data_IF_272197230156
#
_entry.id   IF_272197230156
#
_cell.length_a   1.000
_cell.length_b   1.000
_cell.length_c   1.000
_cell.angle_alpha   90.00
_cell.angle_beta   90.00
_cell.angle_gamma   90.00
#
_symmetry.space_group_name_H-M   'P 1'
#
loop_
_entity.id
_entity.type
_entity.pdbx_description
1 polymer ?
#
# COMPACT_ATOMS: atom_id res chain seq x y z
N UNK A 1 88.79 -3.45 -56.56
CA UNK A 1 88.05 -3.00 -56.89
C UNK A 1 86.68 -2.52 -55.63
N UNK A 2 86.22 -3.28 -54.52
CA UNK A 2 85.60 -3.36 -53.57
C UNK A 2 85.16 -2.40 -52.60
N UNK A 3 86.83 -1.60 -52.55
CA UNK A 3 86.83 -0.74 -50.87
C UNK A 3 85.96 0.39 -51.27
N UNK A 4 85.58 1.16 -52.29
CA UNK A 4 85.18 2.47 -52.45
C UNK A 4 83.61 2.79 -52.38
N UNK A 5 83.15 1.44 -52.55
CA UNK A 5 81.27 1.57 -52.31
C UNK A 5 80.81 1.44 -50.60
N UNK A 6 81.96 0.78 -50.11
CA UNK A 6 81.67 0.50 -48.08
C UNK A 6 81.70 1.88 -47.94
N UNK A 7 82.75 3.39 -48.52
CA UNK A 7 83.28 3.80 -47.52
C UNK A 7 82.15 4.87 -48.47
N UNK A 8 81.72 5.26 -49.19
CA UNK A 8 80.42 5.96 -50.20
C UNK A 8 78.95 5.70 -49.11
N UNK A 9 78.33 4.26 -48.48
CA UNK A 9 77.28 4.40 -47.95
C UNK A 9 77.71 4.14 -46.27
N UNK A 10 79.08 4.74 -45.69
CA UNK A 10 79.44 4.99 -44.78
C UNK A 10 78.85 6.42 -43.98
N UNK A 11 79.55 6.89 -45.37
CA UNK A 11 79.21 8.81 -45.35
C UNK A 11 78.16 9.42 -45.70
N UNK A 12 77.03 8.44 -46.50
CA UNK A 12 75.87 8.31 -46.55
C UNK A 12 75.03 8.59 -45.03
N UNK A 13 75.56 7.03 -43.98
CA UNK A 13 74.47 6.88 -42.93
C UNK A 13 75.51 7.96 -42.07
N UNK A 14 76.36 8.75 -41.73
CA UNK A 14 77.28 9.64 -41.37
C UNK A 14 76.19 10.94 -41.17
N UNK A 15 76.14 11.07 -43.25
CA UNK A 15 75.62 12.39 -42.69
C UNK A 15 74.00 12.58 -42.57
N UNK A 16 73.71 11.37 -42.26
CA UNK A 16 71.49 11.41 -42.25
C UNK A 16 72.01 10.84 -40.52
N UNK A 17 72.74 10.58 -40.19
CA UNK A 17 72.63 10.18 -38.84
C UNK A 17 73.15 11.34 -37.87
N UNK A 18 73.76 12.57 -38.40
CA UNK A 18 74.41 13.62 -37.93
C UNK A 18 73.28 14.77 -37.85
N UNK A 19 72.47 14.59 -39.04
CA UNK A 19 71.61 15.29 -39.31
C UNK A 19 70.41 15.19 -38.36
N UNK A 20 69.85 14.43 -37.79
CA UNK A 20 68.91 13.62 -36.91
C UNK A 20 69.48 14.01 -35.18
N UNK A 21 71.05 13.99 -35.14
CA UNK A 21 71.44 14.07 -33.94
C UNK A 21 71.63 15.67 -34.09
N UNK A 22 71.56 16.19 -34.90
CA UNK A 22 71.80 18.07 -35.19
C UNK A 22 70.59 18.70 -34.59
N UNK A 23 69.76 18.16 -35.23
CA UNK A 23 68.16 18.57 -34.98
C UNK A 23 67.73 17.89 -33.74
N UNK A 24 68.59 16.84 -32.76
CA UNK A 24 68.17 17.04 -31.37
C UNK A 24 68.99 17.79 -30.27
N UNK A 25 69.45 18.81 -31.23
CA UNK A 25 70.79 20.06 -30.44
C UNK A 25 72.21 19.11 -30.44
N UNK A 26 72.34 17.88 -30.68
CA UNK A 26 73.28 16.96 -30.12
C UNK A 26 74.72 17.33 -31.19
N UNK A 27 74.99 18.72 -30.88
CA UNK A 27 76.00 19.25 -32.10
C UNK A 27 78.07 18.77 -31.90
N UNK A 28 78.50 17.93 -31.31
CA UNK A 28 79.70 17.43 -30.28
C UNK A 28 80.63 16.84 -31.72
N UNK A 29 81.80 16.87 -32.59
CA UNK A 29 82.36 16.25 -32.85
C UNK A 29 82.02 14.50 -32.89
N UNK A 30 81.79 13.66 -34.14
CA UNK A 30 81.87 12.35 -33.96
C UNK A 30 82.98 11.81 -34.69
N UNK A 31 83.67 11.13 -34.43
CA UNK A 31 84.28 10.08 -35.71
C UNK A 31 83.50 9.14 -36.25
N UNK A 32 84.20 8.67 -37.36
CA UNK A 32 83.63 7.43 -38.30
C UNK A 32 83.61 6.20 -37.69
N UNK A 33 84.67 6.03 -37.14
CA UNK A 33 84.47 4.66 -35.90
C UNK A 33 83.80 4.09 -35.13
N UNK A 34 82.64 5.72 -34.45
CA UNK A 34 81.90 5.50 -33.65
C UNK A 34 80.75 5.26 -34.27
N UNK A 35 79.88 5.27 -35.18
CA UNK A 35 79.30 5.80 -36.26
C UNK A 35 78.08 4.40 -35.73
N UNK A 36 78.78 3.28 -36.14
CA UNK A 36 77.87 2.16 -35.82
C UNK A 36 77.24 1.60 -34.71
N UNK A 37 77.71 2.15 -33.49
CA UNK A 37 77.38 1.87 -32.12
C UNK A 37 76.26 2.79 -31.80
N UNK A 38 76.69 4.24 -32.43
CA UNK A 38 75.44 5.79 -32.00
C UNK A 38 74.38 5.09 -32.70
N UNK A 39 74.45 4.62 -34.03
CA UNK A 39 73.37 4.84 -35.04
C UNK A 39 72.41 3.06 -34.09
N UNK A 40 72.93 2.48 -33.48
CA UNK A 40 72.01 1.40 -32.74
C UNK A 40 71.49 1.91 -31.34
N UNK A 41 72.30 2.85 -30.56
CA UNK A 41 71.49 3.18 -29.50
C UNK A 41 70.83 4.66 -29.89
N UNK A 42 70.74 5.06 -30.70
CA UNK A 42 69.99 6.25 -30.79
C UNK A 42 68.16 5.21 -31.12
N UNK A 43 68.42 4.19 -32.65
CA UNK A 43 67.66 3.63 -32.88
C UNK A 43 66.61 2.53 -31.66
N UNK A 44 67.82 2.44 -30.78
CA UNK A 44 67.33 1.72 -29.18
C UNK A 44 66.63 2.86 -28.34
N UNK A 45 66.87 4.21 -28.22
CA UNK A 45 66.78 5.21 -27.83
C UNK A 45 65.23 6.10 -28.51
N UNK A 46 65.23 5.56 -29.65
CA UNK A 46 63.90 5.97 -30.85
C UNK A 46 62.92 4.95 -29.86
N UNK A 47 63.37 3.77 -29.80
CA UNK A 47 61.98 2.95 -30.03
C UNK A 47 61.84 2.46 -28.40
N UNK A 48 62.46 3.05 -27.66
CA UNK A 48 62.19 2.69 -26.21
C UNK A 48 61.45 4.06 -25.48
N UNK A 49 61.60 4.93 -26.06
CA UNK A 49 60.75 6.10 -26.23
C UNK A 49 59.23 6.45 -26.96
N UNK A 50 59.66 5.61 -28.30
CA UNK A 50 58.12 5.42 -28.87
C UNK A 50 57.21 4.00 -28.12
N UNK A 51 57.89 3.19 -27.77
CA UNK A 51 57.39 2.16 -26.80
C UNK A 51 56.87 2.48 -25.27
N UNK A 52 57.56 3.64 -25.04
CA UNK A 52 57.04 4.01 -23.44
C UNK A 52 55.74 4.64 -23.72
N UNK A 53 55.92 5.97 -24.88
CA UNK A 53 54.78 6.58 -25.23
C UNK A 53 53.53 5.54 -25.55
N UNK A 54 53.84 4.69 -26.47
CA UNK A 54 52.59 4.17 -26.55
C UNK A 54 51.60 3.17 -25.87
N UNK A 55 52.86 2.89 -24.55
CA UNK A 55 52.37 2.28 -23.76
C UNK A 55 51.81 3.18 -22.55
N UNK A 56 51.87 4.49 -22.30
CA UNK A 56 51.38 5.09 -21.65
C UNK A 56 49.79 5.32 -22.17
N UNK A 57 49.76 5.97 -23.47
CA UNK A 57 48.60 6.02 -24.45
C UNK A 57 47.53 4.69 -24.04
N UNK A 58 47.93 3.24 -24.27
CA UNK A 58 47.34 2.32 -23.86
C UNK A 58 47.19 2.08 -22.44
N UNK A 59 47.77 2.52 -21.59
CA UNK A 59 47.05 2.32 -20.34
C UNK A 59 45.98 3.93 -19.92
N UNK A 60 46.59 4.70 -20.49
CA UNK A 60 45.31 5.98 -20.65
C UNK A 60 43.98 5.70 -20.98
N UNK A 61 44.17 4.40 -21.91
CA UNK A 61 43.05 4.24 -22.82
C UNK A 61 42.02 2.89 -21.76
N UNK A 62 43.05 2.22 -21.34
CA UNK A 62 42.50 1.04 -20.66
C UNK A 62 41.70 1.80 -19.18
N UNK A 63 42.50 2.86 -19.07
CA UNK A 63 41.80 3.20 -17.23
C UNK A 63 40.32 4.13 -17.98
N UNK A 64 40.21 5.13 -18.90
CA UNK A 64 39.05 5.36 -19.70
C UNK A 64 38.11 4.51 -19.42
N UNK A 65 38.25 3.10 -20.58
CA UNK A 65 37.71 2.09 -20.97
C UNK A 65 36.81 1.48 -19.31
N UNK A 66 37.97 1.58 -18.62
CA UNK A 66 37.75 0.98 -17.07
C UNK A 66 36.48 1.69 -16.32
N UNK A 67 36.88 3.05 -16.54
CA UNK A 67 36.12 4.10 -15.57
C UNK A 67 34.38 4.07 -16.01
N UNK A 68 34.65 4.28 -17.43
CA UNK A 68 33.09 3.92 -18.56
C UNK A 68 32.42 2.86 -18.31
N UNK A 69 33.22 1.41 -17.95
CA UNK A 69 32.61 0.08 -17.41
C UNK A 69 32.10 -0.14 -15.73
N UNK A 70 32.80 0.35 -14.97
CA UNK A 70 32.91 0.48 -13.96
C UNK A 70 31.37 2.04 -13.38
N UNK A 71 31.30 2.97 -14.16
CA UNK A 71 29.94 3.88 -14.55
C UNK A 71 29.17 3.18 -15.19
N UNK A 72 28.33 2.56 -15.72
CA UNK A 72 27.34 1.09 -16.23
C UNK A 72 27.50 0.59 -15.29
N UNK A 73 28.63 -0.31 -14.64
CA UNK A 73 28.06 -1.47 -13.73
C UNK A 73 27.09 -0.96 -12.47
N UNK A 74 27.53 0.22 -11.90
CA UNK A 74 27.22 0.93 -10.71
C UNK A 74 26.00 0.79 -10.25
N UNK A 75 24.95 1.65 -11.70
CA UNK A 75 23.77 1.64 -11.63
C UNK A 75 23.35 0.14 -11.53
N UNK A 76 23.43 -0.72 -12.63
CA UNK A 76 23.11 -2.19 -12.40
C UNK A 76 23.34 -2.86 -11.09
N UNK A 77 24.05 -2.49 -10.23
CA UNK A 77 25.07 -2.69 -8.72
C UNK A 77 23.41 -2.11 -8.15
N UNK A 78 23.11 -0.90 -7.94
CA UNK A 78 22.00 0.26 -7.53
C UNK A 78 21.11 -0.12 -7.30
N UNK A 79 20.23 -0.75 -8.83
CA UNK A 79 19.34 -1.49 -9.27
C UNK A 79 19.20 -2.43 -8.19
N UNK A 80 19.97 -3.39 -8.85
CA UNK A 80 20.04 -5.15 -8.15
C UNK A 80 19.54 -4.73 -6.14
N UNK A 81 20.63 -4.31 -5.82
CA UNK A 81 20.66 -3.59 -4.50
C UNK A 81 19.00 -3.13 -4.02
N UNK A 82 18.23 -2.26 -4.61
CA UNK A 82 17.00 -1.90 -4.32
C UNK A 82 16.11 -2.96 -4.75
N UNK A 83 16.04 -3.54 -5.99
CA UNK A 83 15.15 -4.66 -6.21
C UNK A 83 15.15 -6.18 -5.25
N UNK A 84 16.31 -6.61 -4.77
CA UNK A 84 16.63 -7.19 -3.68
C UNK A 84 15.99 -6.88 -2.35
N UNK A 85 15.86 -5.55 -1.62
CA UNK A 85 15.34 -5.00 -0.59
C UNK A 85 13.62 -4.63 -0.76
N UNK A 86 13.24 -4.77 -1.86
CA UNK A 86 11.83 -4.14 -2.38
C UNK A 86 11.20 -5.90 -2.23
N UNK A 87 12.14 -7.10 -2.61
CA UNK A 87 11.46 -8.42 -3.11
C UNK A 87 11.30 -9.08 -1.77
N UNK A 88 12.68 -8.59 -0.74
CA UNK A 88 12.26 -8.86 0.47
C UNK A 88 11.53 -8.62 1.18
N UNK A 89 11.44 -7.04 1.10
CA UNK A 89 10.18 -6.42 1.97
C UNK A 89 8.78 -7.09 1.53
N UNK A 90 8.58 -7.25 0.05
CA UNK A 90 7.33 -7.81 -0.52
C UNK A 90 7.18 -9.27 0.28
N UNK A 91 8.14 -10.26 0.33
CA UNK A 91 8.31 -11.21 0.81
C UNK A 91 7.96 -11.61 2.41
N UNK A 92 7.93 -10.31 2.99
CA UNK A 92 8.05 -10.21 4.03
C UNK A 92 6.53 -10.15 4.44
N UNK A 93 5.88 -8.77 3.40
CA UNK A 93 4.79 -8.20 4.01
C UNK A 93 3.47 -9.45 3.44
N UNK A 94 3.76 -10.58 2.35
CA UNK A 94 3.35 -11.05 2.00
C UNK A 94 3.01 -12.61 3.03
N UNK A 95 3.79 -12.94 3.59
CA UNK A 95 4.12 -13.80 4.88
C UNK A 95 3.32 -12.99 5.88
N UNK A 96 3.11 -11.90 6.40
CA UNK A 96 2.60 -11.11 7.81
C UNK A 96 1.11 -11.43 7.14
N UNK A 97 0.82 -10.94 5.96
CA UNK A 97 -0.66 -11.22 5.01
C UNK A 97 -1.37 -12.03 5.29
N UNK A 98 -0.67 -13.25 4.95
CA UNK A 98 -0.94 -14.29 5.21
C UNK A 98 -1.04 -15.13 6.47
N UNK A 99 -0.37 -14.83 7.36
CA UNK A 99 -0.43 -15.18 8.57
C UNK A 99 -1.51 -14.60 9.60
N UNK A 100 -2.16 -13.27 9.37
CA UNK A 100 -3.37 -12.38 9.54
C UNK A 100 -4.24 -13.05 8.85
N UNK A 101 -4.42 -13.42 8.00
CA UNK A 101 -5.62 -13.87 7.06
C UNK A 101 -5.71 -15.04 7.73
N UNK A 102 -4.82 -16.23 8.21
CA UNK A 102 -5.07 -17.54 8.30
C UNK A 102 -5.65 -16.98 9.57
N UNK A 103 -5.05 -16.30 10.28
CA UNK A 103 -6.06 -16.22 11.91
C UNK A 103 -7.09 -15.87 12.02
N UNK A 104 -7.46 -14.85 11.02
CA UNK A 104 -8.95 -14.45 11.19
C UNK A 104 -9.66 -15.71 10.60
N UNK A 105 -9.28 -16.38 9.59
CA UNK A 105 -10.19 -17.59 9.25
C UNK A 105 -10.25 -18.74 10.21
N UNK A 106 -9.73 -19.03 10.36
CA UNK A 106 -9.55 -19.64 12.20
C UNK A 106 -10.40 -19.18 13.07
N UNK A 107 -10.07 -17.94 13.23
CA UNK A 107 -10.98 -17.30 14.62
C UNK A 107 -12.92 -17.34 14.12
N UNK A 108 -12.83 -16.87 12.61
CA UNK A 108 -14.12 -16.36 12.34
C UNK A 108 -14.84 -18.45 12.27
N UNK A 109 -13.79 -19.10 11.73
CA UNK A 109 -14.35 -20.28 11.83
C UNK A 109 -14.72 -21.09 13.20
N UNK A 110 -13.92 -20.48 13.98
CA UNK A 110 -13.92 -21.02 15.30
C UNK A 110 -15.48 -20.59 16.17
N UNK A 111 -16.14 -19.17 15.96
CA UNK A 111 -16.63 -18.30 16.23
C UNK A 111 -18.32 -19.03 15.39
N UNK A 112 -18.00 -19.22 13.83
CA UNK A 112 -19.15 -20.25 13.50
C UNK A 112 -19.26 -21.12 14.19
N UNK A 113 -18.79 -21.96 14.27
CA UNK A 113 -19.21 -23.24 14.74
C UNK A 113 -20.13 -22.96 16.34
N UNK A 114 -19.60 -21.70 17.14
CA UNK A 114 -19.75 -21.67 18.78
C UNK A 114 -21.66 -21.46 18.13
N UNK A 115 -21.51 -20.67 16.56
CA UNK A 115 -23.01 -19.99 16.49
C UNK A 115 -23.90 -20.91 15.78
N UNK A 116 -23.54 -21.91 15.57
CA UNK A 116 -23.58 -23.38 14.71
C UNK A 116 -24.25 -23.94 16.07
N UNK A 117 -23.47 -24.07 16.96
CA UNK A 117 -23.96 -25.32 18.55
C UNK A 117 -25.04 -24.20 19.06
N UNK A 118 -25.07 -22.73 19.23
CA UNK A 118 -26.18 -22.02 20.02
C UNK A 118 -27.18 -22.06 18.86
N UNK A 119 -26.92 -21.75 17.95
CA UNK A 119 -28.45 -21.77 17.05
C UNK A 119 -28.74 -23.63 16.87
N UNK A 120 -28.48 -24.58 17.36
CA UNK A 120 -28.90 -25.99 17.23
C UNK A 120 -29.67 -26.06 18.55
N UNK A 121 -29.01 -25.31 19.71
CA UNK A 121 -29.74 -25.32 21.09
C UNK A 121 -30.91 -24.82 21.25
N UNK A 122 -30.98 -23.49 20.42
CA UNK A 122 -32.11 -22.71 20.62
C UNK A 122 -32.92 -23.33 19.62
N UNK A 123 -33.03 -23.92 18.78
CA UNK A 123 -33.89 -24.69 17.80
C UNK A 123 -34.41 -25.84 18.42
N UNK A 124 -33.60 -26.49 19.55
CA UNK A 124 -33.75 -28.08 20.35
C UNK A 124 -35.12 -27.62 21.10
N UNK A 125 -34.64 -26.15 21.80
CA UNK A 125 -35.42 -25.67 22.66
C UNK A 125 -36.93 -25.07 22.68
N UNK A 126 -36.58 -24.42 21.03
CA UNK A 126 -37.92 -23.73 20.70
C UNK A 126 -38.50 -25.08 20.32
N UNK A 127 -38.53 -26.41 19.76
CA UNK A 127 -39.02 -27.12 19.43
C UNK A 127 -39.76 -27.69 20.54
N UNK A 128 -39.06 -27.87 22.12
CA UNK A 128 -39.56 -28.51 23.34
C UNK A 128 -40.72 -27.38 24.12
N UNK A 129 -40.96 -25.99 23.27
CA UNK A 129 -41.96 -25.49 23.75
C UNK A 129 -43.01 -24.97 22.97
N UNK A 130 -42.43 -25.35 21.96
CA UNK A 130 -44.02 -25.86 20.63
C UNK A 130 -44.64 -26.86 21.45
N UNK A 131 -43.61 -28.10 21.83
CA UNK A 131 -44.35 -29.52 22.45
C UNK A 131 -45.16 -29.07 23.59
N UNK A 132 -44.88 -28.38 24.44
CA UNK A 132 -45.56 -27.90 26.35
C UNK A 132 -46.21 -26.91 25.56
N UNK A 133 -46.64 -25.91 24.64
CA UNK A 133 -47.64 -25.26 23.87
C UNK A 133 -48.78 -26.07 23.78
N UNK A 134 -48.27 -26.63 22.94
CA UNK A 134 -49.71 -27.87 22.18
C UNK A 134 -49.84 -28.93 23.25
N UNK A 135 -49.34 -28.88 24.19
CA UNK A 135 -49.22 -30.11 25.42
C UNK A 135 -50.97 -28.99 26.00
N UNK A 136 -49.98 -27.97 26.27
CA UNK A 136 -51.09 -27.14 27.48
C UNK A 136 -52.56 -26.50 26.62
N UNK A 137 -51.66 -26.28 25.46
CA UNK A 137 -53.84 -26.04 24.71
C UNK A 137 -54.39 -27.13 24.54
N UNK A 138 -53.92 -28.80 24.95
CA UNK A 138 -54.88 -29.78 24.19
C UNK A 138 -55.35 -29.80 26.00
N UNK A 139 -55.04 -29.89 27.06
CA UNK A 139 -55.23 -29.54 28.37
C UNK A 139 -56.17 -28.95 28.97
N UNK A 140 -55.93 -27.60 28.33
CA UNK A 140 -56.59 -26.28 28.09
C UNK A 140 -58.09 -26.54 27.79
N UNK A 141 -57.97 -27.44 26.60
CA UNK A 141 -59.34 -27.71 25.84
C UNK A 141 -59.75 -28.49 26.81
N UNK A 142 -59.60 -29.79 27.12
CA UNK A 142 -60.10 -31.23 27.51
C UNK A 142 -60.76 -30.46 28.97
N UNK A 143 -59.49 -29.54 30.00
CA UNK A 143 -60.72 -28.81 30.87
C UNK A 143 -61.99 -27.93 30.52
N UNK A 144 -61.43 -27.27 29.73
CA UNK A 144 -63.15 -26.68 29.06
C UNK A 144 -64.31 -27.22 28.47
N UNK A 145 -63.90 -28.51 27.53
CA UNK A 145 -64.95 -29.49 27.67
C UNK A 145 -65.53 -30.27 28.97
N UNK A 146 -64.45 -30.33 29.98
CA UNK A 146 -65.03 -31.22 31.30
C UNK A 146 -66.33 -30.20 32.08
N UNK A 147 -65.64 -28.75 31.87
CA UNK A 147 -66.72 -27.22 32.62
C UNK A 147 -67.75 -27.47 31.82
N UNK A 148 -67.93 -27.61 30.45
CA UNK A 148 -68.98 -27.42 29.98
C UNK A 148 -69.89 -29.18 29.99
N UNK A 149 -69.45 -30.20 30.00
CA UNK A 149 -69.99 -31.12 30.56
C UNK A 149 -70.60 -31.08 31.53
N UNK A 150 -69.99 -30.69 32.58
CA UNK A 150 -70.08 -30.78 34.20
C UNK A 150 -71.54 -29.97 34.28
N UNK A 151 -71.53 -28.38 33.50
CA UNK A 151 -72.56 -27.43 33.53
C UNK A 151 -73.67 -28.05 32.83
N UNK A 152 -73.55 -28.61 31.49
CA UNK A 152 -74.88 -29.63 31.59
C UNK A 152 -75.49 -30.47 32.03
N UNK A 153 -74.71 -31.70 32.83
CA UNK A 153 -75.21 -32.08 33.55
C UNK A 153 -75.72 -31.68 34.98
N UNK A 154 -75.35 -30.82 35.14
CA UNK A 154 -75.76 -29.47 36.60
C UNK A 154 -77.36 -29.20 36.03
N UNK A 155 -77.07 -28.71 35.05
CA UNK A 155 -78.67 -28.63 34.31
C UNK A 155 -79.71 -29.36 33.97
N UNK A 156 -79.10 -30.60 34.73
CA UNK A 156 -80.54 -31.79 34.22
C UNK A 156 -80.49 -32.19 35.63
N UNK A 157 -79.55 -32.09 36.99
CA UNK A 157 -79.68 -32.63 38.11
C UNK A 157 -80.92 -31.98 39.00
N UNK A 158 -82.05 -33.01 38.80
CA UNK A 158 -83.51 -32.51 39.63
C UNK A 158 -83.01 -33.36 41.35
N UNK A 159 -83.18 -32.14 42.13
CA UNK A 159 -83.07 -31.84 43.79
C UNK A 159 -84.26 -32.94 44.34
N UNK A 160 -84.61 -34.49 44.48
CA UNK A 160 -85.51 -34.86 45.03
C UNK A 160 -85.77 -34.47 46.65
N UNK A 161 -86.24 -33.10 47.25
CA UNK A 161 -86.36 -33.07 48.21
C UNK A 161 -87.64 -34.64 49.19
N UNK A 162 -86.98 -35.17 50.16
CA UNK A 162 -87.79 -36.27 50.77
C UNK A 162 -89.07 -35.43 51.55
N UNK A 163 -90.13 -35.58 50.32
CA UNK A 163 -91.41 -34.48 50.66
C UNK A 163 -92.23 -34.59 49.07
N UNK A 164 -91.90 -35.83 48.54
CA UNK A 164 -93.55 -36.16 47.92
C UNK A 164 -93.53 -34.94 46.46
N UNK A 165 -93.10 -33.39 46.20
CA UNK A 165 -93.74 -32.68 45.36
C UNK A 165 -92.30 -32.51 44.59
N UNK A 166 -92.16 -32.84 43.46
CA UNK A 166 -91.46 -32.89 41.77
C UNK A 166 -91.83 -31.57 41.83
N UNK A 167 -90.97 -30.31 41.77
CA UNK A 167 -90.90 -29.29 41.57
C UNK A 167 -89.95 -28.69 40.88
N UNK A 168 -90.29 -28.26 39.72
CA UNK A 168 -88.76 -28.20 38.43
C UNK A 168 -88.60 -26.62 38.57
N UNK A 169 -87.76 -26.83 39.28
CA UNK A 169 -87.08 -25.62 40.14
C UNK A 169 -86.31 -24.68 38.39
N UNK A 170 -86.31 -23.56 38.19
CA UNK A 170 -85.53 -23.33 37.02
C UNK A 170 -84.11 -23.28 37.37
N UNK A 171 -83.48 -23.85 36.26
CA UNK A 171 -81.82 -23.61 36.63
C UNK A 171 -81.43 -22.05 37.14
N UNK A 172 -81.23 -21.65 38.10
CA UNK A 172 -80.18 -20.31 38.26
C UNK A 172 -78.91 -20.77 37.81
N UNK A 173 -79.06 -19.70 36.40
CA UNK A 173 -77.01 -20.06 36.42
C UNK A 173 -76.32 -18.89 37.31
N UNK A 174 -75.87 -19.58 38.08
CA UNK A 174 -75.53 -19.56 39.20
C UNK A 174 -74.89 -18.06 38.74
N UNK A 175 -74.58 -16.60 38.64
CA UNK A 175 -74.35 -15.55 38.15
C UNK A 175 -73.87 -15.10 39.24
N UNK A 176 -72.36 -15.19 39.54
CA UNK A 176 -71.90 -13.99 40.38
C UNK A 176 -72.35 -12.56 39.85
N UNK A 177 -73.38 -12.03 40.67
CA UNK A 177 -73.68 -10.93 40.04
C UNK A 177 -72.57 -10.19 41.46
N UNK A 178 -71.59 -9.31 40.61
CA UNK A 178 -70.85 -8.38 41.47
C UNK A 178 -70.89 -7.33 42.05
N UNK A 179 -71.31 -7.25 43.23
CA UNK A 179 -71.91 -6.39 43.86
C UNK A 179 -70.74 -5.17 44.30
N UNK A 180 -69.97 -5.45 44.71
CA UNK A 180 -68.80 -4.02 43.51
C UNK A 180 -68.13 -4.00 42.90
N UNK A 181 -67.09 -3.90 42.17
CA UNK A 181 -65.85 -3.92 41.19
C UNK A 181 -65.18 -3.97 42.52
N UNK A 182 -64.20 -4.94 43.01
CA UNK A 182 -63.09 -4.86 43.83
C UNK A 182 -62.56 -3.74 43.37
N UNK A 183 -62.34 -2.80 45.04
CA UNK A 183 -61.56 -1.76 43.89
C UNK A 183 -60.51 -2.13 43.59
N UNK A 184 -59.74 -1.30 42.79
CA UNK A 184 -59.10 -1.51 41.85
C UNK A 184 -57.58 -1.80 43.07
N UNK A 185 -56.70 -2.91 42.96
CA UNK A 185 -56.12 -3.47 43.92
C UNK A 185 -55.01 -1.92 44.16
N UNK A 186 -54.33 -1.32 44.84
CA UNK A 186 -53.84 -0.72 45.18
C UNK A 186 -52.23 -1.78 44.42
N UNK A 187 -52.46 -1.19 43.62
CA UNK A 187 -50.95 -1.97 42.40
C UNK A 187 -49.92 -1.19 43.35
N UNK A 188 -48.80 -1.68 44.20
CA UNK A 188 -47.76 -0.80 44.50
C UNK A 188 -47.32 -0.66 42.91
N UNK A 189 -47.74 0.68 42.55
CA UNK A 189 -47.39 1.31 41.15
C UNK A 189 -46.65 0.06 40.33
N UNK A 190 -47.42 -1.16 39.91
CA UNK A 190 -46.18 -1.77 39.23
C UNK A 190 -45.12 -1.02 38.77
N UNK A 191 -44.21 -2.62 39.91
CA UNK A 191 -42.76 -1.60 39.91
C UNK A 191 -42.16 -0.96 38.60
N UNK A 192 -42.38 0.16 38.20
CA UNK A 192 -41.91 0.76 36.84
C UNK A 192 -41.47 0.12 36.55
N UNK A 193 -41.17 -1.00 35.70
CA UNK A 193 -40.20 -1.92 35.08
C UNK A 193 -39.42 -0.87 34.08
N UNK A 194 -38.32 -0.82 34.91
CA UNK A 194 -37.15 0.24 35.04
C UNK A 194 -36.58 -0.62 34.13
N UNK A 195 -37.19 -0.31 32.40
CA UNK A 195 -36.77 -1.03 31.29
C UNK A 195 -35.53 -0.63 31.33
N UNK A 196 -34.70 0.28 31.77
CA UNK A 196 -33.27 0.65 31.96
C UNK A 196 -32.47 -0.56 32.98
N UNK A 197 -33.06 -1.18 33.75
CA UNK A 197 -32.65 -2.32 34.87
C UNK A 197 -32.90 -3.40 34.20
N UNK A 198 -33.25 -3.70 33.00
CA UNK A 198 -33.66 -4.99 32.47
C UNK A 198 -32.38 -5.05 31.86
N UNK A 199 -31.30 -6.20 32.19
CA UNK A 199 -29.76 -6.57 31.81
C UNK A 199 -30.00 -6.59 30.54
N UNK A 200 -30.95 -6.84 29.25
CA UNK A 200 -30.82 -7.51 27.99
C UNK A 200 -31.31 -6.01 27.20
N UNK A 201 -32.11 -5.13 27.87
CA UNK A 201 -32.17 -4.01 27.07
C UNK A 201 -30.86 -2.86 27.61
N UNK A 202 -29.85 -2.67 28.95
CA UNK A 202 -28.68 -2.33 28.95
C UNK A 202 -27.84 -2.73 28.31
N UNK A 203 -27.66 -3.89 28.07
CA UNK A 203 -26.78 -4.45 26.92
C UNK A 203 -27.05 -4.37 25.41
N UNK A 204 -28.46 -4.35 25.13
CA UNK A 204 -28.36 -3.43 23.59
C UNK A 204 -28.52 -2.32 23.68
N UNK A 205 -28.38 -1.48 24.52
CA UNK A 205 -27.78 -0.26 24.73
C UNK A 205 -26.27 0.22 24.26
N UNK A 206 -25.78 -0.40 25.16
CA UNK A 206 -24.51 -0.94 25.70
C UNK A 206 -24.01 -1.08 24.15
N UNK A 207 -24.21 -1.92 23.64
CA UNK A 207 -23.79 -2.53 22.29
C UNK A 207 -24.44 -1.37 21.22
N UNK A 208 -25.46 -0.74 21.25
CA UNK A 208 -25.52 0.41 20.57
C UNK A 208 -24.60 1.92 20.72
N UNK A 209 -24.75 2.07 21.97
CA UNK A 209 -23.24 3.08 22.09
C UNK A 209 -22.09 2.89 21.98
N UNK A 210 -21.47 1.40 21.88
CA UNK A 210 -20.66 1.06 21.32
C UNK A 210 -20.11 1.05 19.75
N UNK A 211 -21.36 0.94 19.26
CA UNK A 211 -21.25 0.87 17.54
C UNK A 211 -21.50 2.39 17.24
N UNK A 212 -22.07 3.29 18.15
CA UNK A 212 -22.26 4.83 17.74
C UNK A 212 -20.62 5.15 17.87
N UNK A 213 -19.91 4.95 19.00
CA UNK A 213 -19.06 5.29 19.05
C UNK A 213 -17.81 4.85 18.05
N UNK A 214 -17.87 3.46 17.71
CA UNK A 214 -16.78 3.20 16.37
C UNK A 214 -17.61 3.30 15.11
N UNK A 215 -18.74 3.86 14.96
CA UNK A 215 -19.46 4.89 14.07
C UNK A 215 -18.28 5.89 13.68
N UNK A 216 -18.73 6.93 14.65
CA UNK A 216 -18.29 8.15 14.64
C UNK A 216 -16.65 8.01 14.54
N UNK A 217 -15.69 7.10 15.22
CA UNK A 217 -14.42 7.22 14.90
C UNK A 217 -14.14 6.82 13.30
N UNK A 218 -15.06 6.03 12.73
CA UNK A 218 -14.88 5.54 11.16
C UNK A 218 -15.23 7.17 10.60
N UNK A 219 -16.18 7.74 10.83
CA UNK A 219 -16.15 8.73 10.02
C UNK A 219 -15.56 9.85 10.22
N UNK A 220 -14.57 9.89 11.42
CA UNK A 220 -13.69 10.96 11.63
C UNK A 220 -12.56 10.45 10.79
N UNK A 221 -11.89 9.03 11.02
CA UNK A 221 -10.78 8.50 10.39
C UNK A 221 -10.97 8.58 8.60
N UNK A 222 -12.50 8.85 8.06
CA UNK A 222 -12.59 8.77 6.53
C UNK A 222 -12.45 10.48 6.19
N UNK A 223 -12.93 11.01 6.84
CA UNK A 223 -12.82 12.20 6.85
C UNK A 223 -11.44 13.12 6.61
N UNK A 224 -10.78 12.23 7.74
CA UNK A 224 -8.90 12.49 7.96
C UNK A 224 -7.86 12.52 6.77
N UNK A 225 -8.88 11.06 6.21
CA UNK A 225 -8.18 10.68 4.97
C UNK A 225 -8.50 11.24 3.69
N UNK A 226 -9.55 11.69 3.69
CA UNK A 226 -10.13 12.34 2.32
C UNK A 226 -9.23 14.09 2.20
N UNK A 227 -9.29 14.36 3.56
CA UNK A 227 -8.32 15.74 3.56
C UNK A 227 -6.91 15.73 3.39
N UNK A 228 -6.15 14.69 3.82
CA UNK A 228 -4.95 14.15 3.78
C UNK A 228 -4.86 13.96 1.60
N UNK A 229 -5.60 13.13 1.10
CA UNK A 229 -6.26 12.72 -0.07
C UNK A 229 -6.43 14.64 -1.05
N UNK A 230 -7.07 14.98 -0.41
CA UNK A 230 -7.25 17.06 -1.42
C UNK A 230 -5.98 17.15 -1.00
N UNK A 231 -5.17 17.62 0.30
CA UNK A 231 -3.95 17.86 0.28
C UNK A 231 -2.95 17.37 -0.54
N UNK A 232 -2.91 16.08 -1.20
CA UNK A 232 -1.78 15.66 -2.01
C UNK A 232 -2.08 16.27 -3.32
N UNK A 233 -3.79 16.01 -3.44
CA UNK A 233 -4.23 16.33 -5.17
C UNK A 233 -4.03 18.16 -5.11
N UNK A 234 -3.75 18.45 -4.55
CA UNK A 234 -3.82 20.42 -4.34
C UNK A 234 -2.32 20.35 -4.19
N UNK A 235 -0.98 19.42 -3.92
CA UNK A 235 0.18 19.42 -4.13
C UNK A 235 0.55 18.91 -5.77
N UNK A 236 -0.16 17.63 -6.39
CA UNK A 236 -0.02 17.45 -7.35
C UNK A 236 -0.32 18.19 -8.25
N UNK A 237 -1.67 18.99 -8.01
CA UNK A 237 -2.30 19.91 -9.28
C UNK A 237 -1.03 20.99 -9.26
N UNK A 238 -0.42 21.70 -8.39
CA UNK A 238 0.78 22.74 -8.33
C UNK A 238 2.04 22.25 -8.41
N UNK A 239 2.26 20.91 -8.89
CA UNK A 239 3.57 20.05 -9.72
C UNK A 239 3.07 20.53 -10.66
N UNK A 240 1.68 19.49 -11.55
CA UNK A 240 1.31 20.12 -12.90
C UNK A 240 1.92 21.10 -13.36
N UNK A 241 0.95 22.59 -12.59
CA UNK A 241 0.93 23.35 -13.26
C UNK A 241 2.57 24.43 -13.17
N UNK A 242 3.57 23.53 -11.68
CA UNK A 242 4.70 24.22 -12.22
C UNK A 242 5.73 23.74 -13.56
N UNK A 243 5.22 22.29 -13.90
CA UNK A 243 5.64 21.48 -14.76
C UNK A 243 5.23 22.04 -16.43
N UNK A 244 4.18 22.41 -16.41
CA UNK A 244 3.19 22.76 -17.41
C UNK A 244 4.16 24.85 -17.51
N UNK A 245 4.38 25.14 -16.62
CA UNK A 245 5.09 26.36 -16.56
C UNK A 245 6.49 26.72 -17.01
N UNK A 246 6.94 25.70 -16.57
CA UNK A 246 8.42 24.78 -16.82
C UNK A 246 8.66 24.89 -19.19
N UNK A 247 7.56 23.87 -19.27
CA UNK A 247 7.22 23.76 -20.75
C UNK A 247 6.87 24.27 -21.72
N UNK A 248 6.04 25.83 -20.94
CA UNK A 248 5.70 27.25 -21.70
C UNK A 248 6.86 27.98 -21.54
N UNK A 249 7.88 28.00 -20.28
CA UNK A 249 8.40 29.00 -20.52
C UNK A 249 10.10 28.16 -21.23
N UNK A 250 10.49 26.91 -21.74
CA UNK A 250 11.49 26.89 -22.47
C UNK A 250 11.52 27.60 -23.62
N UNK A 251 10.30 27.54 -24.77
CA UNK A 251 10.55 27.92 -25.97
C UNK A 251 10.74 29.68 -26.09
N UNK A 252 10.42 30.36 -24.55
CA UNK A 252 10.73 31.73 -24.80
C UNK A 252 12.03 32.19 -24.03
N UNK A 253 12.68 31.12 -23.17
CA UNK A 253 14.14 31.37 -23.05
C UNK A 253 15.11 30.78 -24.07
N UNK A 254 14.62 29.79 -25.13
CA UNK A 254 15.79 29.35 -26.32
C UNK A 254 15.12 30.96 -27.14
N UNK A 255 14.16 31.60 -27.60
CA UNK A 255 14.06 32.72 -28.19
C UNK A 255 14.71 33.61 -27.48
N UNK A 256 14.44 34.42 -26.50
CA UNK A 256 15.32 35.06 -25.81
C UNK A 256 17.17 35.06 -25.74
N UNK A 257 17.16 34.03 -25.66
CA UNK A 257 19.04 33.43 -25.86
C UNK A 257 19.13 33.66 -27.78
N UNK A 258 18.46 33.24 -28.51
CA UNK A 258 18.64 33.50 -29.72
C UNK A 258 18.30 34.78 -30.03
N UNK A 259 17.53 35.81 -29.59
CA UNK A 259 17.76 37.49 -29.77
C UNK A 259 18.66 37.84 -29.32
N UNK A 260 19.47 37.59 -28.22
CA UNK A 260 20.57 38.22 -27.35
C UNK A 260 21.95 37.92 -28.40
N UNK A 261 22.01 36.32 -28.46
CA UNK A 261 22.90 36.19 -29.79
C UNK A 261 22.85 36.85 -30.79
N UNK A 262 21.95 36.94 -31.69
CA UNK A 262 21.96 38.07 -32.91
C UNK A 262 22.36 38.99 -32.66
N UNK A 263 21.72 40.44 -31.22
CA UNK A 263 22.30 41.51 -30.93
C UNK A 263 23.57 41.85 -30.78
N UNK A 264 24.43 40.40 -30.03
CA UNK A 264 25.85 40.53 -30.00
C UNK A 264 26.86 40.33 -31.35
N UNK A 265 26.40 40.21 -31.98
CA UNK A 265 26.76 39.59 -33.51
C UNK A 265 26.90 40.85 -34.42
N UNK A 266 26.33 41.89 -33.87
CA UNK A 266 25.24 43.08 -34.81
C UNK A 266 26.37 44.32 -34.29
N UNK A 267 27.72 43.92 -34.70
CA UNK A 267 28.58 45.50 -34.32
C UNK A 267 28.16 46.42 -34.88
N UNK A 268 27.44 47.64 -34.75
CA UNK A 268 27.16 48.73 -35.52
C UNK A 268 28.38 49.29 -36.52
N UNK A 269 28.42 49.32 -37.33
CA UNK A 269 29.83 50.35 -38.59
C UNK A 269 29.38 51.36 -38.04
N UNK A 270 31.05 51.85 -38.16
CA UNK A 270 31.85 52.73 -37.90
C UNK A 270 31.51 54.15 -38.78
N UNK A 271 30.45 55.13 -38.30
CA UNK A 271 30.37 55.96 -39.25
C UNK A 271 31.01 57.26 -38.72
N UNK A 272 32.20 57.64 -39.03
CA UNK A 272 32.75 58.84 -39.21
C UNK A 272 32.91 59.63 -38.01
N UNK A 273 33.83 60.39 -37.65
CA UNK A 273 34.17 61.03 -37.28
C UNK A 273 34.39 62.66 -37.61
N UNK A 274 33.00 63.67 -37.55
CA UNK A 274 33.43 64.69 -37.76
C UNK A 274 33.54 65.80 -36.93
N UNK A 275 34.61 66.58 -36.86
CA UNK A 275 35.44 67.72 -36.41
C UNK A 275 34.70 68.96 -37.19
N UNK A 276 33.69 69.48 -35.95
CA UNK A 276 33.77 70.98 -36.07
C UNK A 276 33.30 71.93 -34.90
#
# INVERSE_FOLDING_TARGET
>A
MASTSGAAQAQQKFSNLRKRLDQLGYRQSLGIESLPLVERLFADLVHTTESLKNAKLDVGRKTTESVDVDSAVEAYKSDNANLVRENNELHKSIIKQKEESDALVRELKASLRKLEHENADLKFLNNQYVHKTKQMERESKEKSDKILSLQEKNFHAVVSTPGGRKKTIPFRRQRMEIDSTVEPADYPSWPKLNLADDPYVADLLQVADSRIAELESLVENLRSETEIADRKLIGFRQQVAREEQVEYNLPQHSQNIFSLDKTIISFPECTEVDWR
#
